data_IF_637387539332
#
_entry.id   IF_637387539332
#
_cell.length_a   1.000
_cell.length_b   1.000
_cell.length_c   1.000
_cell.angle_alpha   90.00
_cell.angle_beta   90.00
_cell.angle_gamma   90.00
#
_symmetry.space_group_name_H-M   'P 1'
#
loop_
_entity.id
_entity.type
_entity.pdbx_description
1 polymer ?
#
# COMPACT_ATOMS: atom_id res chain seq x y z
N UNK A 1 -3.93 -14.31 13.45
CA UNK A 1 -2.83 -13.70 13.56
C UNK A 1 -2.51 -12.01 14.01
N UNK A 2 -2.03 -11.86 14.90
CA UNK A 2 -1.63 -10.49 15.61
C UNK A 2 -1.45 -9.83 14.53
N UNK A 3 -1.73 -8.77 14.17
CA UNK A 3 -1.24 -7.71 13.42
C UNK A 3 0.04 -7.14 13.16
N UNK A 4 0.93 -7.46 12.81
CA UNK A 4 2.33 -6.73 12.52
C UNK A 4 2.27 -5.07 12.95
N UNK A 5 3.23 -4.83 13.53
CA UNK A 5 3.70 -3.10 13.92
C UNK A 5 3.56 -2.62 12.73
N UNK A 6 4.09 -3.20 11.39
CA UNK A 6 3.35 -2.13 10.07
C UNK A 6 1.90 -2.02 9.92
N UNK A 7 1.39 -3.58 9.88
CA UNK A 7 -0.23 -3.05 9.30
C UNK A 7 -0.73 -1.85 10.45
N UNK A 8 -0.60 -2.21 11.84
CA UNK A 8 -0.91 -0.87 12.75
C UNK A 8 -0.63 0.25 11.93
N UNK A 9 0.26 0.69 11.97
CA UNK A 9 1.06 1.88 11.85
C UNK A 9 0.50 2.95 10.63
N UNK A 10 0.40 2.10 9.41
CA UNK A 10 -0.29 2.48 8.48
C UNK A 10 -1.83 2.63 8.51
N UNK A 11 -2.52 1.50 9.40
CA UNK A 11 -3.89 1.59 9.18
C UNK A 11 -4.18 2.70 10.75
N UNK A 12 -3.75 2.97 11.62
CA UNK A 12 -3.47 4.31 12.35
C UNK A 12 -3.53 5.79 11.86
N UNK A 13 -2.60 5.74 10.95
CA UNK A 13 -2.06 6.94 9.86
C UNK A 13 -4.00 7.16 9.40
N UNK A 14 -4.01 5.70 8.56
CA UNK A 14 -5.80 6.46 7.66
C UNK A 14 -7.07 6.68 8.93
N UNK A 15 -6.93 6.03 10.08
CA UNK A 15 -7.99 6.68 11.01
C UNK A 15 -8.03 7.90 11.56
N UNK A 16 -6.59 8.18 11.51
CA UNK A 16 -6.14 9.73 11.86
C UNK A 16 -7.10 10.99 10.73
N UNK A 17 -6.67 10.46 9.68
CA UNK A 17 -6.92 11.21 8.55
C UNK A 17 -8.85 11.47 8.18
N UNK A 18 -9.41 9.98 8.48
CA UNK A 18 -10.94 9.82 8.51
C UNK A 18 -11.47 10.50 9.68
N UNK A 19 -10.86 10.52 10.76
CA UNK A 19 -11.37 11.73 11.60
C UNK A 19 -10.87 13.18 11.43
N UNK A 20 -9.89 13.11 11.10
CA UNK A 20 -9.58 15.08 10.92
C UNK A 20 -10.50 15.20 9.84
N UNK A 21 -10.63 14.73 8.47
CA UNK A 21 -11.39 15.05 7.62
C UNK A 21 -12.36 15.07 8.02
N UNK A 22 -13.31 14.24 8.44
CA UNK A 22 -14.27 13.43 8.87
C UNK A 22 -15.32 12.72 7.95
N UNK A 23 -14.29 11.91 7.28
CA UNK A 23 -14.49 10.71 6.10
C UNK A 23 -15.21 9.45 7.11
N UNK A 24 -16.22 8.66 6.23
CA UNK A 24 -16.43 7.47 6.96
C UNK A 24 -15.69 6.23 6.21
N UNK A 25 -14.93 5.68 7.08
CA UNK A 25 -14.08 4.69 6.80
C UNK A 25 -14.38 3.52 7.34
N UNK A 26 -14.92 2.28 6.19
CA UNK A 26 -14.77 0.80 6.37
C UNK A 26 -13.51 0.47 6.11
N UNK A 27 -13.04 -0.34 7.97
CA UNK A 27 -11.94 -1.24 7.07
C UNK A 27 -11.88 -2.57 7.06
N UNK A 28 -11.35 -3.57 6.41
CA UNK A 28 -11.40 -4.80 6.30
C UNK A 28 -10.12 -5.67 6.29
N UNK A 29 -10.37 -6.64 6.34
CA UNK A 29 -8.84 -7.46 6.86
C UNK A 29 -8.80 -8.07 4.82
N UNK A 30 -7.40 -7.87 4.31
CA UNK A 30 -7.42 -8.49 3.03
C UNK A 30 -5.84 -9.38 3.50
N UNK A 31 -5.64 -9.41 4.24
CA UNK A 31 -4.34 -10.91 4.88
C UNK A 31 -3.20 -10.28 3.48
N UNK A 32 -2.85 -9.18 3.37
CA UNK A 32 -1.86 -9.06 2.07
C UNK A 32 -2.31 -10.21 1.20
N UNK A 33 -3.34 -10.59 0.43
CA UNK A 33 -3.79 -11.22 -0.18
C UNK A 33 -4.36 -10.85 -1.61
N UNK A 34 -3.96 -10.90 -2.54
CA UNK A 34 -4.68 -9.86 -4.23
C UNK A 34 -6.15 -11.05 -4.20
N UNK A 35 -5.87 -12.06 -3.70
CA UNK A 35 -7.78 -12.79 -4.19
C UNK A 35 -8.60 -12.54 -3.11
N UNK A 36 -8.19 -12.31 -1.76
CA UNK A 36 -8.40 -11.38 -0.30
C UNK A 36 -9.61 -10.19 -0.66
N UNK A 37 -8.36 -9.53 -1.40
CA UNK A 37 -8.89 -7.77 -1.65
C UNK A 37 -9.39 -8.19 -2.78
N UNK A 38 -9.53 -8.96 -4.12
CA UNK A 38 -10.51 -8.75 -5.33
C UNK A 38 -11.85 -9.52 -4.09
N UNK A 39 -11.87 -9.72 -4.04
CA UNK A 39 -13.36 -10.23 -3.19
C UNK A 39 -13.68 -9.46 -2.16
N UNK A 40 -13.35 -8.66 -1.17
CA UNK A 40 -13.48 -7.88 -0.38
C UNK A 40 -14.23 -6.67 -1.49
N UNK A 41 -13.11 -6.14 -2.63
CA UNK A 41 -13.77 -5.30 -3.22
C UNK A 41 -15.04 -5.09 -4.40
N UNK A 42 -15.19 -6.42 -4.44
CA UNK A 42 -16.32 -6.88 -5.30
C UNK A 42 -17.58 -6.83 -4.12
N UNK A 43 -17.47 -6.99 -2.58
CA UNK A 43 -18.59 -6.47 -1.42
C UNK A 43 -18.46 -5.30 -1.47
N UNK A 44 -17.92 -4.47 -1.28
CA UNK A 44 -17.98 -3.39 -0.53
C UNK A 44 -16.96 -2.10 -1.39
N UNK A 45 -16.61 -2.07 -2.64
CA UNK A 45 -16.11 -0.96 -3.12
C UNK A 45 -16.96 -0.35 -3.98
N UNK A 46 -17.86 -0.77 -3.96
CA UNK A 46 -19.70 -0.17 -5.46
C UNK A 46 -19.72 1.11 -4.32
N UNK A 47 -19.75 1.10 -3.48
CA UNK A 47 -20.74 1.79 -2.65
C UNK A 47 -19.00 3.27 -1.35
N UNK A 48 -18.52 3.12 -2.31
CA UNK A 48 -16.56 3.79 -1.92
C UNK A 48 -16.70 4.61 -2.85
N UNK A 49 -15.89 5.86 -2.65
CA UNK A 49 -15.37 6.59 -3.32
C UNK A 49 -13.77 6.61 -3.90
N UNK A 50 -13.14 5.73 -2.51
CA UNK A 50 -11.87 5.15 -2.77
C UNK A 50 -11.83 3.81 -1.94
N UNK A 51 -10.43 3.07 -2.48
CA UNK A 51 -10.06 2.12 -2.05
C UNK A 51 -8.90 1.91 -1.52
N UNK A 52 -8.72 2.12 -0.38
CA UNK A 52 -6.77 1.97 0.67
C UNK A 52 -6.66 0.96 0.80
N UNK A 53 -5.36 0.07 0.16
CA UNK A 53 -4.71 -1.34 0.35
C UNK A 53 -3.53 -0.79 0.98
N UNK A 54 -3.16 -2.04 2.31
CA UNK A 54 -1.93 -1.76 2.77
C UNK A 54 -0.53 -2.50 2.13
N UNK A 55 -0.61 -3.05 0.86
CA UNK A 55 0.48 -3.15 -0.21
C UNK A 55 -0.39 -3.12 -1.55
N UNK A 56 0.46 -2.97 -2.25
CA UNK A 56 0.18 -3.19 -3.52
C UNK A 56 -0.14 -4.39 -4.50
N UNK A 57 -0.02 -5.50 -3.90
CA UNK A 57 -0.73 -6.45 -4.19
C UNK A 57 -2.09 -6.91 -3.95
N UNK A 58 -2.72 -6.20 -2.53
CA UNK A 58 -3.80 -5.75 -2.51
C UNK A 58 -4.10 -4.86 -3.36
N UNK A 59 -4.30 -3.79 -3.72
CA UNK A 59 -4.80 -2.76 -4.54
C UNK A 59 -4.25 -3.23 -6.24
N UNK A 60 -3.91 -4.47 -6.43
CA UNK A 60 -4.26 -5.11 -7.97
C UNK A 60 -5.24 -6.14 -7.73
N UNK A 61 -5.48 -6.51 -6.65
CA UNK A 61 -6.20 -7.16 -6.49
C UNK A 61 -7.97 -6.67 -6.51
N UNK A 62 -8.03 -5.38 -5.46
CA UNK A 62 -9.14 -4.49 -5.92
C UNK A 62 -9.39 -3.65 -6.81
N UNK A 63 -8.04 -3.51 -7.76
CA UNK A 63 -8.17 -2.53 -9.46
C UNK A 63 -9.01 -3.71 -10.36
N UNK A 64 -8.71 -5.73 -9.86
CA UNK A 64 -9.36 -6.62 -10.99
C UNK A 64 -10.35 -6.45 -10.71
N UNK A 65 -11.22 -6.52 -9.57
CA UNK A 65 -12.54 -6.31 -9.56
C UNK A 65 -13.47 -5.30 -9.53
N UNK A 66 -12.64 -4.10 -9.48
CA UNK A 66 -13.01 -2.89 -10.04
C UNK A 66 -13.71 -3.35 -11.63
N UNK A 67 -12.76 -3.44 -12.28
CA UNK A 67 -12.58 -3.28 -13.54
C UNK A 67 -14.04 -5.03 -13.91
N UNK A 68 -13.73 -5.14 -13.37
CA UNK A 68 -14.79 -6.54 -13.84
C UNK A 68 -16.10 -6.14 -13.41
N UNK A 69 -16.57 -5.18 -12.44
CA UNK A 69 -17.48 -4.59 -12.37
C UNK A 69 -18.49 -3.15 -12.73
N UNK A 70 -16.85 -3.10 -14.57
CA UNK A 70 -17.23 -1.93 -14.75
C UNK A 70 -17.17 -0.45 -14.14
N UNK A 71 -16.55 -0.63 -12.64
CA UNK A 71 -16.73 0.57 -12.07
C UNK A 71 -15.46 1.52 -11.94
N UNK A 72 -15.38 2.63 -12.21
CA UNK A 72 -14.12 3.44 -11.85
C UNK A 72 -13.85 3.82 -10.10
N UNK A 73 -13.30 4.06 -9.13
CA UNK A 73 -12.32 3.76 -8.20
C UNK A 73 -11.23 4.40 -8.08
N UNK A 74 -10.99 5.35 -7.48
CA UNK A 74 -9.40 5.44 -7.04
C UNK A 74 -8.67 4.17 -6.24
N UNK A 75 -7.69 3.55 -6.48
CA UNK A 75 -7.00 3.16 -5.47
C UNK A 75 -5.82 3.30 -5.31
N UNK A 76 -5.45 3.52 -3.35
CA UNK A 76 -3.73 3.46 -3.91
C UNK A 76 -3.52 2.18 -2.74
N UNK A 77 -2.16 1.95 -3.18
CA UNK A 77 -1.18 0.92 -2.63
C UNK A 77 -0.17 1.33 -1.72
N UNK A 78 0.46 0.41 -1.40
CA UNK A 78 1.62 0.65 -0.46
C UNK A 78 2.72 -0.41 -0.98
N UNK A 79 4.27 0.06 -0.78
CA UNK A 79 5.42 -0.37 -0.71
C UNK A 79 5.72 0.18 -2.49
N UNK A 80 5.47 0.46 -3.10
CA UNK A 80 5.89 0.63 -4.59
C UNK A 80 6.74 -0.03 -5.40
N UNK A 81 6.18 -1.74 -5.20
CA UNK A 81 6.85 -2.69 -5.99
C UNK A 81 6.35 -2.64 -7.99
N UNK A 82 7.20 -2.50 -8.25
CA UNK A 82 7.46 -2.63 -9.88
C UNK A 82 7.07 -3.90 -10.21
N UNK A 83 5.64 -4.14 -10.53
CA UNK A 83 5.14 -5.23 -10.78
C UNK A 83 5.63 -5.35 -12.45
N UNK A 84 6.31 -5.89 -13.46
CA UNK A 84 6.19 -5.81 -14.60
C UNK A 84 5.26 -6.08 -15.03
N UNK A 85 4.57 -5.32 -15.73
CA UNK A 85 3.47 -5.25 -16.95
C UNK A 85 2.22 -5.19 -16.72
N UNK A 86 2.27 -4.84 -15.36
CA UNK A 86 0.79 -4.90 -14.64
C UNK A 86 0.02 -3.67 -14.07
N UNK A 87 0.83 -3.09 -13.12
CA UNK A 87 0.07 -1.75 -12.31
C UNK A 87 1.23 -0.40 -12.30
N UNK A 88 2.36 -0.63 -12.65
CA UNK A 88 3.13 0.34 -12.23
C UNK A 88 3.25 1.71 -12.61
N UNK A 89 1.92 1.82 -14.18
CA UNK A 89 2.01 2.99 -14.30
C UNK A 89 0.36 3.77 -14.20
N UNK A 90 0.20 2.87 -13.15
CA UNK A 90 -1.58 3.07 -12.83
C UNK A 90 -2.40 3.10 -11.46
N UNK A 91 -1.53 2.58 -10.48
CA UNK A 91 -1.53 3.29 -9.03
C UNK A 91 -0.73 4.09 -8.20
N UNK A 92 -1.56 4.61 -7.39
CA UNK A 92 -1.18 5.59 -6.24
C UNK A 92 -0.37 4.75 -5.47
N UNK A 93 0.48 4.91 -5.18
CA UNK A 93 1.17 4.31 -3.85
C UNK A 93 2.24 4.91 -3.11
N UNK A 94 2.74 4.68 -2.04
CA UNK A 94 3.71 4.81 -1.07
C UNK A 94 5.16 4.17 -1.13
N UNK A 95 5.75 4.64 -2.04
CA UNK A 95 6.97 3.43 -2.90
C UNK A 95 8.47 3.92 -1.51
N UNK A 96 8.55 2.81 -0.89
CA UNK A 96 9.90 2.46 -0.15
C UNK A 96 10.86 2.25 -1.07
N UNK A 97 12.15 2.92 -0.74
CA UNK A 97 13.56 2.26 -1.17
C UNK A 97 13.85 0.63 -0.78
N UNK A 98 13.78 0.00 -1.41
CA UNK A 98 14.30 -1.11 -1.09
C UNK A 98 15.61 -1.41 -1.00
N UNK A 99 16.42 -0.88 -2.27
CA UNK A 99 17.60 -0.84 -2.25
C UNK A 99 18.08 -0.26 -0.88
N UNK A 100 17.53 0.96 -0.52
CA UNK A 100 18.46 1.96 0.37
C UNK A 100 18.03 0.82 1.77
N UNK A 101 16.95 0.75 2.05
CA UNK A 101 16.77 -0.19 3.43
C UNK A 101 17.38 -1.69 3.24
N UNK A 102 17.62 -2.18 2.44
CA UNK A 102 18.33 -3.85 2.19
C UNK A 102 20.38 -2.99 1.91
N UNK A 103 20.30 -2.11 1.95
CA UNK A 103 22.01 -1.74 1.91
C UNK A 103 22.19 -1.17 3.57
N UNK A 104 21.14 -0.48 4.18
CA UNK A 104 21.32 -0.20 5.55
C UNK A 104 21.33 -1.07 6.53
N UNK A 105 21.04 -2.07 6.09
CA UNK A 105 20.38 -3.53 6.99
C UNK A 105 21.62 -4.41 7.08
N UNK A 106 22.15 -4.59 5.79
CA UNK A 106 23.34 -4.98 5.74
C UNK A 106 24.98 -4.39 6.43
N UNK A 107 24.66 -3.18 6.33
CA UNK A 107 25.82 -2.18 7.17
C UNK A 107 25.27 -2.34 8.80
N UNK A 108 24.16 -2.56 8.57
CA UNK A 108 24.21 -2.71 10.56
C UNK A 108 24.29 -3.73 10.81
N UNK A 109 23.63 -5.00 10.38
CA UNK A 109 24.53 -6.52 10.52
C UNK A 109 25.81 -6.04 10.53
N UNK A 110 26.83 -6.43 9.41
CA UNK A 110 28.32 -5.82 10.04
C UNK A 110 28.61 -5.31 11.19
N UNK A 111 28.25 -4.25 11.58
CA UNK A 111 28.35 -3.37 12.29
C UNK A 111 28.17 -3.99 13.53
N UNK A 112 27.09 -4.79 13.88
CA UNK A 112 26.59 -5.78 15.26
C UNK A 112 27.22 -6.88 15.17
N UNK A 113 27.82 -7.69 13.93
CA UNK A 113 28.86 -8.76 13.95
C UNK A 113 30.08 -8.18 14.85
N UNK A 114 30.82 -7.06 14.91
CA UNK A 114 31.83 -6.40 15.12
C UNK A 114 31.69 -5.81 16.51
N UNK A 115 30.20 -5.92 17.05
CA UNK A 115 30.20 -6.11 18.55
C UNK A 115 29.86 -4.38 18.57
N UNK A 116 28.90 -3.92 17.96
CA UNK A 116 28.42 -2.58 17.79
C UNK A 116 27.12 -2.67 18.56
N UNK A 117 26.44 -1.50 19.04
CA UNK A 117 24.95 -1.34 19.48
C UNK A 117 24.07 -1.02 18.32
N UNK A 118 22.49 -1.66 18.37
CA UNK A 118 21.72 -1.87 17.59
C UNK A 118 20.79 -0.13 17.39
N UNK A 119 20.83 0.03 15.99
CA UNK A 119 20.15 1.44 16.10
C UNK A 119 18.89 1.84 15.25
N UNK A 120 17.81 2.78 15.07
CA UNK A 120 17.01 2.83 14.49
C UNK A 120 17.29 3.92 13.30
N UNK A 121 17.19 3.19 12.00
CA UNK A 121 17.20 3.90 10.86
C UNK A 121 16.14 4.06 10.18
N UNK A 122 15.88 5.45 10.06
CA UNK A 122 14.60 6.14 9.63
C UNK A 122 14.64 6.63 8.42
N UNK A 123 14.45 5.67 6.75
CA UNK A 123 14.49 6.34 5.60
C UNK A 123 13.39 6.65 5.03
N UNK A 124 13.77 8.27 3.74
CA UNK A 124 12.27 8.39 3.66
C UNK A 124 11.80 8.10 2.12
N UNK A 125 10.61 8.22 2.00
CA UNK A 125 9.91 7.74 1.11
C UNK A 125 9.32 8.39 -0.11
N UNK A 126 8.76 8.33 -1.15
CA UNK A 126 8.14 8.91 -2.12
C UNK A 126 6.91 8.35 -2.61
N UNK A 127 6.20 9.17 -2.71
CA UNK A 127 4.53 8.86 -3.28
C UNK A 127 4.28 8.97 -4.75
N UNK A 128 4.44 7.52 -5.10
CA UNK A 128 3.62 7.94 -6.95
C UNK A 128 2.15 8.16 -6.96
N UNK A 129 2.08 9.16 -8.14
CA UNK A 129 0.76 9.15 -7.96
C UNK A 129 0.13 9.12 -9.66
N UNK A 130 -0.95 8.55 -9.54
CA UNK A 130 -1.54 8.36 -11.35
C UNK A 130 -1.46 9.30 -12.09
N UNK A 131 -1.01 9.63 -13.17
CA UNK A 131 -1.79 10.76 -13.51
C UNK A 131 -2.73 9.96 -14.83
N UNK A 132 -4.25 10.47 -14.41
CA UNK A 132 -5.24 10.38 -14.97
C UNK A 132 -5.29 11.11 -16.59
N UNK A 133 -4.99 11.97 -16.73
CA UNK A 133 -4.65 12.19 -18.26
C UNK A 133 -4.83 11.19 -18.73
N UNK A 134 -4.03 10.50 -19.11
CA UNK A 134 -3.24 9.00 -19.76
C UNK A 134 -4.66 8.13 -20.14
N UNK A 135 -5.83 8.58 -19.58
CA UNK A 135 -7.00 7.61 -19.43
C UNK A 135 -7.84 7.88 -20.93
N UNK A 136 -8.14 9.52 -20.82
CA UNK A 136 -8.74 9.83 -21.63
C UNK A 136 -8.69 9.87 -23.40
N UNK A 137 -7.62 8.70 -24.07
CA UNK A 137 -6.87 9.15 -25.08
C UNK A 137 -7.64 7.68 -26.07
#
# INVERSE_FOLDING_TARGET
KKNGFVTKDRLDGMKRLAEEEKLSLLVRQGDFSEKKARQLAFQYARSRDIVVCASDLMAIGAMRALQEMDIFRPVCGFDGITLMGYAGKQMNTVRQDFYRISAEAMEEMARLLEGGEGREILLDYSIIRMQYLDIIC
#
